data_IF_662225542127
#
_entry.id   IF_662225542127
#
_cell.length_a   1.000
_cell.length_b   1.000
_cell.length_c   1.000
_cell.angle_alpha   90.00
_cell.angle_beta   90.00
_cell.angle_gamma   90.00
#
_symmetry.space_group_name_H-M   'P 1'
#
loop_
_entity.id
_entity.type
_entity.pdbx_description
1 polymer ?
#
# COMPACT_ATOMS: atom_id res chain seq x y z
N UNK A 1 35.22 8.10 44.38
CA UNK A 1 36.95 8.05 44.55
C UNK A 1 36.90 6.73 44.86
N UNK A 2 37.82 5.73 43.93
CA UNK A 2 39.20 6.12 43.58
C UNK A 2 39.46 4.41 43.13
N UNK A 3 40.40 4.41 42.38
CA UNK A 3 40.57 5.81 41.32
C UNK A 3 40.94 4.88 39.66
N UNK A 4 41.16 5.27 38.78
CA UNK A 4 41.41 5.03 37.01
C UNK A 4 43.08 4.22 37.23
N UNK A 5 43.56 3.04 36.42
CA UNK A 5 44.81 3.49 36.07
C UNK A 5 44.32 3.16 34.11
N UNK A 6 45.66 3.05 33.70
CA UNK A 6 45.68 3.26 32.02
C UNK A 6 46.20 1.85 31.70
N UNK A 7 46.23 1.59 30.38
CA UNK A 7 47.47 0.57 29.64
C UNK A 7 47.40 1.32 28.32
N UNK A 8 48.64 1.05 27.34
CA UNK A 8 48.87 2.25 26.71
C UNK A 8 48.65 1.58 25.07
N UNK A 9 48.51 2.18 24.39
CA UNK A 9 48.31 2.19 22.71
C UNK A 9 49.17 1.05 22.42
N UNK A 10 49.14 0.31 21.17
CA UNK A 10 49.66 0.17 20.06
C UNK A 10 48.51 0.87 19.09
N UNK A 11 49.38 1.30 17.39
CA UNK A 11 48.89 1.27 16.80
C UNK A 11 49.69 0.96 14.90
N UNK A 12 48.46 0.50 14.10
CA UNK A 12 48.95 0.74 12.76
C UNK A 12 48.08 0.76 11.92
N UNK A 13 48.10 1.28 10.72
CA UNK A 13 47.45 2.26 9.94
C UNK A 13 48.19 1.94 8.59
N UNK A 14 47.73 0.97 7.70
CA UNK A 14 48.23 0.79 6.16
C UNK A 14 46.82 1.03 5.22
N UNK A 15 47.61 2.64 4.54
CA UNK A 15 46.79 3.87 3.50
C UNK A 15 47.94 2.67 2.20
N UNK A 16 48.06 2.14 1.47
CA UNK A 16 48.27 1.68 0.55
C UNK A 16 48.16 2.80 -0.50
N UNK A 17 48.66 3.96 -1.43
CA UNK A 17 48.55 4.62 -2.75
C UNK A 17 49.86 4.87 -3.06
N UNK A 18 50.36 4.43 -4.72
CA UNK A 18 50.54 6.04 -5.48
C UNK A 18 51.02 5.11 -6.94
N UNK A 19 50.59 6.08 -7.74
CA UNK A 19 51.31 5.89 -9.17
C UNK A 19 50.54 5.00 -10.01
N UNK A 20 49.48 5.27 -11.46
CA UNK A 20 49.81 6.89 -12.12
C UNK A 20 49.51 6.76 -13.59
N UNK A 21 49.51 8.12 -13.75
CA UNK A 21 49.07 8.08 -15.19
C UNK A 21 47.94 7.69 -16.37
N UNK A 22 47.38 7.99 -17.16
CA UNK A 22 47.01 9.43 -17.62
C UNK A 22 46.80 9.15 -19.26
N UNK A 23 45.01 9.10 -19.81
CA UNK A 23 44.57 9.66 -20.77
C UNK A 23 45.26 8.60 -21.90
N UNK A 24 45.12 8.39 -23.38
CA UNK A 24 43.69 9.46 -23.96
C UNK A 24 43.12 8.60 -24.96
N UNK A 25 42.10 9.25 -25.87
CA UNK A 25 41.64 8.72 -26.86
C UNK A 25 42.17 8.06 -27.85
N UNK A 26 42.14 6.97 -29.27
CA UNK A 26 40.47 7.54 -30.12
C UNK A 26 40.30 6.69 -31.11
N UNK A 27 39.39 7.01 -31.83
CA UNK A 27 38.85 6.37 -32.94
C UNK A 27 39.47 6.20 -34.13
N UNK A 28 38.88 5.11 -35.44
CA UNK A 28 37.43 4.56 -35.62
C UNK A 28 37.81 3.12 -36.64
N UNK A 29 36.57 2.68 -37.38
CA UNK A 29 36.43 1.87 -38.42
C UNK A 29 37.75 0.83 -38.86
N UNK A 30 37.56 -0.15 -39.64
CA UNK A 30 36.61 -0.26 -40.86
C UNK A 30 36.08 -1.51 -40.92
N UNK A 31 35.22 -1.92 -42.04
CA UNK A 31 34.43 -3.03 -42.68
C UNK A 31 35.20 -3.80 -43.76
N UNK A 32 35.18 -4.94 -43.67
CA UNK A 32 34.84 -5.89 -45.05
C UNK A 32 33.96 -7.14 -45.33
N UNK A 33 33.37 -7.47 -46.16
CA UNK A 33 32.51 -8.66 -46.75
C UNK A 33 32.82 -9.67 -46.12
N UNK A 34 32.15 -11.01 -46.00
CA UNK A 34 31.14 -11.38 -46.07
C UNK A 34 31.16 -13.29 -45.82
N UNK A 35 29.57 -13.44 -45.34
CA UNK A 35 28.41 -14.48 -46.47
C UNK A 35 27.32 -14.70 -46.00
N UNK A 36 26.73 -14.96 -47.08
CA UNK A 36 25.30 -15.23 -46.60
C UNK A 36 24.39 -16.91 -46.77
N UNK A 37 23.63 -16.55 -45.91
CA UNK A 37 22.42 -17.97 -46.24
C UNK A 37 21.39 -17.63 -45.67
N UNK A 38 20.78 -17.18 -46.78
CA UNK A 38 19.10 -17.03 -46.65
C UNK A 38 18.33 -18.04 -46.62
N UNK A 39 17.73 -18.34 -45.42
CA UNK A 39 16.51 -19.31 -45.78
C UNK A 39 15.14 -18.77 -46.51
N UNK A 40 14.45 -19.00 -47.71
CA UNK A 40 13.33 -18.86 -48.09
C UNK A 40 12.34 -19.43 -47.86
N UNK A 41 11.39 -18.33 -47.14
CA UNK A 41 9.87 -18.41 -46.85
C UNK A 41 9.63 -17.46 -48.28
N UNK A 42 8.09 -18.36 -48.81
CA UNK A 42 7.62 -18.04 -50.09
C UNK A 42 6.33 -16.92 -49.96
N UNK A 43 6.68 -15.89 -50.57
CA UNK A 43 4.87 -15.10 -50.59
C UNK A 43 4.26 -15.74 -51.18
N UNK A 44 3.10 -15.70 -51.36
CA UNK A 44 1.92 -16.44 -52.61
C UNK A 44 0.92 -16.02 -52.17
N UNK A 45 0.28 -14.69 -52.86
CA UNK A 45 -1.18 -13.48 -52.66
C UNK A 45 -1.73 -13.97 -53.85
N UNK A 46 -2.61 -15.48 -53.36
CA UNK A 46 -4.10 -15.35 -53.95
C UNK A 46 -5.30 -15.09 -52.97
N UNK A 47 -6.24 -14.17 -53.42
CA UNK A 47 -7.42 -14.21 -52.96
C UNK A 47 -8.16 -14.38 -53.89
N UNK A 48 -9.68 -14.30 -53.68
CA UNK A 48 -10.36 -14.77 -53.33
C UNK A 48 -11.21 -16.09 -53.18
N UNK A 49 -12.12 -16.11 -52.38
CA UNK A 49 -13.69 -16.04 -52.40
C UNK A 49 -14.44 -16.47 -51.29
N UNK A 50 -15.59 -15.95 -51.25
CA UNK A 50 -16.29 -15.71 -49.87
C UNK A 50 -16.49 -17.03 -49.23
N UNK A 51 -16.63 -17.10 -47.69
CA UNK A 51 -17.23 -17.97 -46.97
C UNK A 51 -18.07 -17.18 -45.53
N UNK A 52 -19.34 -16.62 -45.77
CA UNK A 52 -19.91 -16.18 -44.86
C UNK A 52 -20.38 -16.93 -44.08
N UNK A 53 -19.59 -17.63 -43.20
CA UNK A 53 -19.83 -18.22 -41.69
C UNK A 53 -20.23 -17.26 -40.89
N UNK A 54 -21.70 -16.85 -40.85
CA UNK A 54 -22.53 -15.74 -39.71
C UNK A 54 -22.85 -17.20 -38.43
N UNK A 55 -21.85 -17.49 -37.95
CA UNK A 55 -21.93 -18.32 -36.49
C UNK A 55 -22.71 -17.49 -35.88
N UNK A 56 -24.07 -16.97 -35.57
CA UNK A 56 -24.78 -16.56 -34.48
C UNK A 56 -24.77 -17.48 -33.16
N UNK A 57 -23.16 -16.88 -32.41
CA UNK A 57 -22.82 -17.09 -31.56
C UNK A 57 -23.83 -15.98 -30.45
N UNK A 58 -24.91 -16.84 -30.08
CA UNK A 58 -25.56 -15.72 -29.31
C UNK A 58 -25.01 -15.13 -27.63
N UNK A 59 -24.80 -14.15 -27.46
CA UNK A 59 -23.76 -13.51 -26.09
C UNK A 59 -24.86 -14.24 -25.16
N UNK A 60 -23.93 -14.94 -24.38
CA UNK A 60 -24.57 -14.99 -22.62
C UNK A 60 -24.20 -14.39 -22.08
N UNK A 61 -25.38 -13.72 -21.17
CA UNK A 61 -25.40 -12.61 -20.17
C UNK A 61 -25.57 -13.41 -19.16
N UNK A 62 -23.87 -14.16 -18.71
CA UNK A 62 -23.41 -14.35 -17.63
C UNK A 62 -23.21 -12.80 -16.76
N UNK A 63 -24.51 -12.76 -15.80
CA UNK A 63 -24.55 -11.65 -15.29
C UNK A 63 -23.04 -12.50 -14.33
N UNK A 64 -21.89 -11.06 -13.72
CA UNK A 64 -20.82 -11.15 -13.17
C UNK A 64 -21.15 -11.61 -11.44
N UNK A 65 -20.28 -12.46 -11.08
CA UNK A 65 -20.70 -12.79 -9.74
C UNK A 65 -20.38 -11.88 -8.28
N UNK A 66 -21.81 -11.05 -7.95
CA UNK A 66 -21.70 -10.65 -6.68
C UNK A 66 -21.01 -10.93 -6.21
N UNK A 67 -19.36 -10.04 -6.02
CA UNK A 67 -18.91 -10.87 -4.75
C UNK A 67 -18.86 -10.37 -3.53
N UNK A 68 -19.47 -10.71 -2.55
CA UNK A 68 -19.78 -10.84 -0.85
C UNK A 68 -18.80 -9.73 -0.51
N UNK A 69 -17.67 -10.00 -1.00
CA UNK A 69 -16.00 -9.46 -0.20
C UNK A 69 -15.72 -7.89 -0.38
N UNK A 70 -16.36 -7.52 -1.20
CA UNK A 70 -16.25 -5.92 -1.24
C UNK A 70 -16.32 -4.91 -0.19
N UNK A 71 -16.99 -5.03 0.63
CA UNK A 71 -17.17 -4.04 1.80
C UNK A 71 -16.31 -3.73 2.97
N UNK A 72 -16.19 -5.16 3.47
CA UNK A 72 -14.17 -4.88 4.11
C UNK A 72 -13.37 -4.81 3.34
N UNK A 73 -13.22 -5.09 2.19
CA UNK A 73 -12.00 -4.62 1.05
C UNK A 73 -12.04 -3.27 1.38
N UNK A 74 -12.77 -2.48 1.34
CA UNK A 74 -13.19 -1.09 0.90
C UNK A 74 -12.91 -0.61 2.29
N UNK A 75 -13.66 -0.86 3.27
CA UNK A 75 -12.95 -0.57 4.72
C UNK A 75 -11.94 0.01 4.80
N UNK A 76 -11.21 -1.60 4.61
CA UNK A 76 -9.87 -1.38 4.98
C UNK A 76 -9.13 -0.99 3.91
N UNK A 77 -9.31 -0.24 3.02
CA UNK A 77 -8.35 0.50 2.01
C UNK A 77 -8.63 1.98 2.33
N UNK A 78 -9.72 2.45 2.89
CA UNK A 78 -10.21 3.48 3.34
C UNK A 78 -9.37 3.73 4.94
N UNK A 79 -9.35 2.55 5.83
CA UNK A 79 -8.46 2.15 6.98
C UNK A 79 -6.97 2.68 6.87
N UNK A 80 -6.63 2.11 5.48
CA UNK A 80 -4.72 1.89 4.91
C UNK A 80 -4.58 3.73 4.81
N UNK A 81 -5.51 4.24 3.89
CA UNK A 81 -5.57 5.47 3.50
C UNK A 81 -5.81 6.92 4.93
N UNK A 82 -6.53 6.54 5.36
CA UNK A 82 -6.96 7.60 6.55
C UNK A 82 -6.71 7.45 7.97
N UNK A 83 -6.94 6.22 8.25
CA UNK A 83 -6.13 5.90 10.51
C UNK A 83 -5.06 5.02 10.28
N UNK A 84 -4.51 4.44 10.00
CA UNK A 84 -3.25 3.67 9.88
C UNK A 84 -1.58 4.96 10.77
N UNK A 85 -1.52 5.71 10.16
CA UNK A 85 -0.95 7.05 10.53
C UNK A 85 -1.12 7.38 12.16
N UNK A 86 -2.10 6.75 12.71
CA UNK A 86 -2.47 6.69 14.10
C UNK A 86 -2.65 5.80 14.93
N UNK A 87 -3.45 4.98 14.60
CA UNK A 87 -4.43 3.16 14.53
C UNK A 87 -3.35 1.86 13.84
N UNK A 88 -2.32 2.28 13.33
CA UNK A 88 -1.02 1.03 12.54
C UNK A 88 -2.13 -0.33 13.57
N UNK A 89 -2.49 -1.29 12.85
CA UNK A 89 -2.03 -2.80 13.90
C UNK A 89 -3.45 -2.45 14.86
N UNK A 90 -3.94 -1.43 15.02
CA UNK A 90 -5.59 -1.10 15.60
C UNK A 90 -4.89 -0.52 17.16
N UNK A 91 -3.41 0.38 17.07
CA UNK A 91 -3.01 0.79 18.43
C UNK A 91 -3.32 1.73 18.38
N UNK A 92 -2.96 2.91 19.17
CA UNK A 92 -2.47 4.29 19.24
C UNK A 92 -1.82 5.01 19.70
N UNK A 93 -1.27 5.71 19.15
CA UNK A 93 0.64 5.99 19.19
C UNK A 93 0.09 7.60 19.52
N UNK A 94 -0.99 8.47 20.30
CA UNK A 94 -1.08 9.26 20.51
C UNK A 94 -1.45 9.56 21.91
N UNK A 95 -2.21 7.68 22.28
CA UNK A 95 -2.69 8.30 23.74
C UNK A 95 -3.22 6.34 23.62
N UNK A 96 -2.16 5.76 24.73
CA UNK A 96 -2.16 5.01 25.54
C UNK A 96 -3.80 5.29 26.15
N UNK A 97 -4.30 3.53 26.02
CA UNK A 97 -5.42 3.17 26.68
C UNK A 97 -6.81 3.77 25.75
N UNK A 98 -6.94 4.27 24.76
CA UNK A 98 -7.08 4.68 23.58
C UNK A 98 -7.13 4.13 22.14
N UNK A 99 -6.68 2.73 22.38
CA UNK A 99 -6.68 1.61 21.08
C UNK A 99 -7.77 1.49 20.74
N UNK A 100 -7.63 0.49 18.94
CA UNK A 100 -8.93 0.09 18.87
C UNK A 100 -9.13 -1.51 19.01
N UNK A 101 -8.40 -2.07 19.94
CA UNK A 101 -9.17 -3.28 20.44
C UNK A 101 -10.12 -3.29 21.44
N UNK A 102 -10.85 -4.49 21.45
CA UNK A 102 -12.05 -4.43 22.19
C UNK A 102 -12.01 -3.96 23.42
N UNK A 103 -11.09 -3.82 24.80
CA UNK A 103 -10.95 -3.70 25.81
C UNK A 103 -10.60 -2.42 25.82
N UNK A 104 -9.92 -1.58 25.10
CA UNK A 104 -9.94 -0.60 24.89
C UNK A 104 -11.58 0.19 24.44
N UNK A 105 -11.83 0.04 23.27
CA UNK A 105 -13.66 0.50 22.78
C UNK A 105 -14.54 0.29 23.87
N UNK A 106 -14.61 -0.78 24.69
CA UNK A 106 -15.43 -1.34 26.11
C UNK A 106 -15.12 0.10 26.98
N UNK A 107 -14.06 -0.01 27.45
CA UNK A 107 -13.70 0.83 28.63
C UNK A 107 -14.20 2.57 28.46
N UNK A 108 -13.86 2.57 27.11
CA UNK A 108 -14.16 3.83 26.57
C UNK A 108 -15.67 4.20 25.93
N UNK A 109 -16.20 3.18 26.40
CA UNK A 109 -17.91 3.59 26.31
C UNK A 109 -18.30 3.49 24.61
N UNK A 110 -17.06 2.65 23.64
CA UNK A 110 -17.21 2.90 21.94
C UNK A 110 -17.17 1.44 21.39
N UNK A 111 -17.49 0.69 21.69
CA UNK A 111 -17.45 -0.72 21.45
C UNK A 111 -18.38 -1.13 20.58
N UNK A 112 -19.44 -0.37 20.08
CA UNK A 112 -20.71 -0.52 18.94
C UNK A 112 -19.89 0.23 17.74
N UNK A 113 -21.12 0.05 16.73
CA UNK A 113 -20.63 0.16 15.23
C UNK A 113 -20.85 1.84 15.16
N UNK A 114 -22.07 2.23 15.78
CA UNK A 114 -22.38 3.59 15.97
C UNK A 114 -21.30 4.14 16.62
N UNK A 115 -21.25 4.11 18.06
CA UNK A 115 -19.87 4.64 18.69
C UNK A 115 -18.71 4.59 17.74
N UNK A 116 -18.23 3.83 17.18
CA UNK A 116 -17.09 3.95 16.45
C UNK A 116 -17.23 5.02 15.63
N UNK A 117 -18.25 4.94 14.73
CA UNK A 117 -19.20 6.20 13.46
C UNK A 117 -18.85 7.34 13.86
N UNK A 118 -19.39 7.41 15.33
CA UNK A 118 -19.38 8.81 15.84
C UNK A 118 -18.50 9.48 16.12
N UNK A 119 -17.54 8.68 16.72
CA UNK A 119 -15.94 9.11 16.82
C UNK A 119 -15.50 9.87 15.63
N UNK A 120 -15.43 9.14 14.72
CA UNK A 120 -14.79 8.89 13.08
C UNK A 120 -15.49 10.76 12.48
N UNK A 121 -16.79 10.45 12.93
CA UNK A 121 -17.39 11.08 12.35
C UNK A 121 -16.96 13.01 12.66
N UNK A 122 -17.37 12.85 13.98
CA UNK A 122 -17.22 13.89 15.10
C UNK A 122 -15.80 14.29 15.72
N UNK A 123 -14.50 13.35 15.46
CA UNK A 123 -13.86 12.97 16.71
C UNK A 123 -13.75 13.23 18.24
N UNK A 124 -12.25 12.87 18.43
CA UNK A 124 -12.18 13.03 19.90
C UNK A 124 -11.45 13.12 20.70
N UNK A 125 -11.13 14.55 21.35
CA UNK A 125 -9.73 14.83 21.82
C UNK A 125 -8.85 15.60 20.87
N UNK A 126 -7.97 14.19 21.18
CA UNK A 126 -6.39 14.47 20.00
C UNK A 126 -6.93 13.90 18.41
N UNK A 127 -7.89 13.24 18.27
CA UNK A 127 -8.13 12.50 17.16
C UNK A 127 -9.03 13.59 16.76
N UNK A 128 -8.66 13.81 15.12
CA UNK A 128 -9.53 14.37 13.98
C UNK A 128 -11.18 13.92 14.03
N UNK A 129 -12.44 14.82 13.46
CA UNK A 129 -13.75 14.54 12.67
C UNK A 129 -13.51 14.52 11.24
N UNK A 130 -13.58 13.03 10.78
CA UNK A 130 -13.43 13.26 9.48
C UNK A 130 -14.96 13.54 8.22
N UNK A 131 -16.00 13.44 8.98
CA UNK A 131 -17.21 14.03 8.47
C UNK A 131 -17.40 14.96 7.87
N UNK A 132 -18.48 15.21 6.44
CA UNK A 132 -18.23 16.62 6.36
C UNK A 132 -18.86 17.15 6.85
N UNK A 133 -20.11 17.37 8.19
CA UNK A 133 -20.81 18.48 8.82
C UNK A 133 -19.84 18.23 10.05
N UNK A 134 -18.43 17.81 10.27
CA UNK A 134 -17.73 17.75 11.50
C UNK A 134 -17.52 19.60 11.86
N UNK A 135 -17.60 19.96 12.87
CA UNK A 135 -17.38 21.97 13.69
C UNK A 135 -17.25 21.18 14.67
N UNK A 136 -16.39 22.43 15.30
CA UNK A 136 -15.15 23.33 14.65
C UNK A 136 -14.41 22.97 13.55
N UNK A 137 -13.92 23.54 12.50
CA UNK A 137 -12.66 23.24 11.62
C UNK A 137 -11.39 22.56 12.31
N UNK A 138 -11.28 23.47 13.63
CA UNK A 138 -9.95 22.89 14.76
C UNK A 138 -10.28 21.78 14.67
N UNK A 139 -11.37 21.07 15.32
CA UNK A 139 -11.83 19.39 15.88
C UNK A 139 -11.74 18.55 14.53
N UNK A 140 -11.71 19.35 13.21
CA UNK A 140 -11.96 17.68 12.66
C UNK A 140 -10.40 17.61 11.49
N UNK A 141 -10.39 17.18 10.49
CA UNK A 141 -9.48 16.96 9.45
C UNK A 141 -8.89 17.88 8.83
N UNK A 142 -7.81 18.30 8.58
CA UNK A 142 -7.58 19.42 7.68
C UNK A 142 -7.45 18.77 6.07
N UNK A 143 -7.41 17.81 6.05
CA UNK A 143 -7.73 16.99 4.13
C UNK A 143 -8.89 17.06 3.97
N UNK A 144 -9.53 16.25 2.93
CA UNK A 144 -11.06 15.97 2.36
C UNK A 144 -11.33 15.15 3.57
N UNK A 145 -12.82 15.65 3.95
CA UNK A 145 -13.99 14.83 4.74
C UNK A 145 -13.94 13.31 3.54
N UNK A 146 -14.72 12.61 4.74
CA UNK A 146 -15.20 11.64 4.34
C UNK A 146 -16.87 11.32 4.05
N UNK A 147 -17.27 10.73 3.15
CA UNK A 147 -19.22 10.84 3.13
C UNK A 147 -19.51 9.76 4.29
N UNK A 148 -20.78 10.16 4.49
CA UNK A 148 -21.31 8.87 5.50
C UNK A 148 -21.26 7.25 5.10
N UNK A 149 -21.08 7.40 4.18
CA UNK A 149 -21.05 6.05 3.63
C UNK A 149 -19.65 5.04 4.16
N UNK A 150 -18.81 6.06 3.82
CA UNK A 150 -17.42 5.63 4.01
C UNK A 150 -17.08 5.67 5.19
N UNK A 151 -17.33 6.51 5.71
CA UNK A 151 -17.46 6.13 7.52
C UNK A 151 -18.38 5.05 7.83
N UNK A 152 -19.19 4.90 7.84
CA UNK A 152 -20.34 3.16 8.16
C UNK A 152 -19.13 2.32 7.86
N UNK A 153 -18.48 2.04 6.36
CA UNK A 153 -17.36 1.10 6.04
C UNK A 153 -16.13 1.31 7.37
N UNK A 154 -15.60 2.14 7.58
CA UNK A 154 -14.82 2.46 8.67
C UNK A 154 -14.88 1.59 9.73
N UNK A 155 -16.53 1.83 9.98
CA UNK A 155 -16.96 1.56 11.43
C UNK A 155 -17.00 0.42 11.62
N UNK A 156 -17.64 -0.30 10.49
CA UNK A 156 -17.58 -1.87 9.99
C UNK A 156 -16.50 -2.58 10.43
N UNK A 157 -15.51 -2.10 9.58
CA UNK A 157 -14.12 -2.53 9.46
C UNK A 157 -13.46 -2.49 10.50
N UNK A 158 -13.53 -1.38 11.80
CA UNK A 158 -12.58 -1.56 13.02
C UNK A 158 -13.83 -2.14 13.56
N UNK A 159 -15.14 -2.59 13.90
CA UNK A 159 -15.48 -3.10 14.71
C UNK A 159 -15.13 -4.95 14.60
N UNK A 160 -15.36 -5.00 13.18
CA UNK A 160 -14.86 -6.43 12.61
C UNK A 160 -13.17 -6.78 12.89
N UNK A 161 -12.72 -5.93 12.90
CA UNK A 161 -11.08 -6.16 13.08
C UNK A 161 -11.05 -6.35 15.23
N UNK A 162 -11.50 -5.61 15.78
CA UNK A 162 -11.69 -5.53 17.02
C UNK A 162 -12.60 -6.27 17.61
N UNK A 163 -13.19 -7.29 17.14
CA UNK A 163 -14.05 -8.47 17.32
C UNK A 163 -12.96 -9.21 17.21
N UNK A 164 -12.14 -9.58 16.03
CA UNK A 164 -11.19 -10.75 15.82
C UNK A 164 -9.70 -10.80 16.34
N UNK A 165 -9.85 -9.59 17.66
CA UNK A 165 -8.38 -9.23 17.60
C UNK A 165 -7.28 -8.67 17.00
N UNK A 166 -7.46 -8.05 16.34
CA UNK A 166 -6.44 -7.20 15.48
C UNK A 166 -5.05 -8.06 14.76
N UNK A 167 -5.69 -9.33 13.66
CA UNK A 167 -5.16 -10.18 13.23
C UNK A 167 -3.90 -9.37 12.35
N UNK A 168 -2.39 -10.20 12.82
CA UNK A 168 -1.43 -9.84 12.11
C UNK A 168 -1.60 -9.93 11.00
N UNK A 169 -1.58 -9.70 10.08
CA UNK A 169 -1.33 -10.36 8.40
C UNK A 169 0.15 -10.15 8.25
N UNK A 170 0.74 -11.10 8.50
CA UNK A 170 2.21 -11.21 8.17
C UNK A 170 1.82 -11.63 6.44
N UNK A 171 2.79 -11.19 6.08
CA UNK A 171 3.13 -11.30 4.66
C UNK A 171 2.37 -12.73 3.81
N UNK A 172 1.04 -12.53 2.88
CA UNK A 172 1.32 -13.79 2.25
C UNK A 172 1.72 -13.16 0.61
N UNK A 173 2.65 -13.39 0.91
CA UNK A 173 3.40 -12.71 -0.38
C UNK A 173 5.51 -14.07 -0.27
N UNK A 174 5.64 -14.81 -0.61
CA UNK A 174 6.66 -15.41 -0.64
C UNK A 174 6.35 -16.36 -1.84
#
# INVERSE_FOLDING_TARGET
MEPLRLISLNKSIHCFTTKGCLRKEENPCDQHHLQKRTVRVAESLVSPLMSAILTLSAPSLAAPPVSFSQPISEGRALFQKACIGCHDMGGNILQPGATLFMKDLERNGVATEEGIYNITYYGKGRMPGFGEKCTPKGQCTFGPRLQEDEIKLLAEFVKSQADRGWPNIKSYGD
#
